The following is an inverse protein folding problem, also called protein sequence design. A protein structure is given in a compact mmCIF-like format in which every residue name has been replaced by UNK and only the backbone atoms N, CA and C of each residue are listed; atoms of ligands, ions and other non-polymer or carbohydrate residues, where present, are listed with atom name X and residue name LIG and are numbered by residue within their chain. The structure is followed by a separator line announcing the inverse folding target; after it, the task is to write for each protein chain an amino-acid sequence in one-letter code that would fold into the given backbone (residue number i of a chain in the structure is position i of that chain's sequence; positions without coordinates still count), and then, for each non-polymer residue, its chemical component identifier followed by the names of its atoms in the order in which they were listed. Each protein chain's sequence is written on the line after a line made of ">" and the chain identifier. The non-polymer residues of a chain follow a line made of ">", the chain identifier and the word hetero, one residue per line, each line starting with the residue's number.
data_IF_159054136065
#
_entry.id   IF_159054136065
#
_cell.length_a   1.000
_cell.length_b   1.000
_cell.length_c   1.000
_cell.angle_alpha   90.00
_cell.angle_beta   90.00
_cell.angle_gamma   90.00
#
_symmetry.space_group_name_H-M   'P 1'
#
loop_
_entity.id
_entity.type
_entity.pdbx_description
1 polymer ?
#
# COMPACT_ATOMS: atom_id res chain seq x y z
N UNK A 1 -15.80 4.29 -16.88
CA UNK A 1 -14.28 4.53 -16.79
C UNK A 1 -13.05 3.53 -17.10
N UNK A 2 -12.17 3.92 -17.75
CA UNK A 2 -11.08 2.54 -18.24
C UNK A 2 -10.57 1.74 -17.76
N UNK A 3 -10.91 0.72 -16.98
CA UNK A 3 -10.31 -0.08 -16.20
C UNK A 3 -8.52 -0.74 -16.92
N UNK A 4 -7.64 0.58 -16.11
CA UNK A 4 -6.75 -0.06 -16.26
C UNK A 4 -6.35 -1.24 -15.83
N UNK A 5 -5.75 -2.06 -16.54
CA UNK A 5 -4.98 -3.10 -15.82
C UNK A 5 -3.74 -2.92 -15.10
N UNK A 6 -3.49 -3.82 -14.16
CA UNK A 6 -2.50 -3.06 -12.94
C UNK A 6 -1.54 -3.82 -13.79
N UNK A 7 -0.10 -2.31 -13.57
CA UNK A 7 1.21 -2.15 -14.13
C UNK A 7 1.93 -3.13 -13.72
N UNK A 8 2.26 -4.02 -11.77
CA UNK A 8 2.21 -4.48 -11.49
C UNK A 8 1.57 -5.62 -10.58
N UNK A 9 2.08 -6.66 -10.05
CA UNK A 9 1.19 -7.59 -9.23
C UNK A 9 2.76 -7.28 -8.03
N UNK A 10 2.54 -6.47 -7.00
CA UNK A 10 3.51 -6.30 -5.96
C UNK A 10 3.15 -7.03 -4.32
N UNK A 11 3.86 -8.28 -4.24
CA UNK A 11 3.60 -9.45 -2.98
C UNK A 11 4.46 -8.44 -2.07
N UNK A 12 3.75 -8.54 -0.65
CA UNK A 12 4.51 -7.92 0.12
C UNK A 12 4.72 -9.01 1.18
N UNK A 13 5.73 -8.97 1.99
CA UNK A 13 6.15 -10.02 3.29
C UNK A 13 5.55 -9.25 4.29
N UNK A 14 4.72 -9.45 5.05
CA UNK A 14 4.21 -8.49 5.95
C UNK A 14 4.48 -8.45 7.30
N UNK A 15 5.46 -9.67 7.88
CA UNK A 15 5.78 -9.13 8.99
C UNK A 15 7.15 -8.95 9.03
N UNK A 16 7.57 -9.12 7.83
CA UNK A 16 9.13 -8.72 7.33
C UNK A 16 9.19 -7.40 7.47
N UNK A 17 8.09 -6.77 6.60
CA UNK A 17 8.47 -5.15 6.68
C UNK A 17 7.51 -4.55 7.66
N UNK A 18 6.96 -5.07 8.78
CA UNK A 18 6.48 -4.88 10.23
C UNK A 18 7.84 -4.90 11.04
N UNK A 19 8.54 -5.83 10.45
CA UNK A 19 9.43 -6.10 11.46
C UNK A 19 10.88 -4.87 10.57
N UNK A 20 11.01 -4.33 9.47
CA UNK A 20 11.31 -3.24 9.28
C UNK A 20 11.22 -2.04 9.20
N UNK A 21 10.08 -1.26 9.35
CA UNK A 21 9.80 -0.06 9.63
C UNK A 21 9.72 0.40 11.10
N UNK A 22 10.21 0.95 11.37
CA UNK A 22 10.43 1.35 13.16
C UNK A 22 9.13 2.11 13.66
N UNK A 23 8.11 2.74 12.72
CA UNK A 23 7.36 2.78 13.19
C UNK A 23 6.33 1.78 13.32
N UNK A 24 6.09 1.09 12.36
CA UNK A 24 5.74 -0.17 12.55
C UNK A 24 6.18 -1.23 13.77
N UNK A 25 6.98 -1.41 13.84
CA UNK A 25 8.08 -1.84 15.32
C UNK A 25 7.44 -1.35 16.94
N UNK A 26 7.04 -0.32 16.48
CA UNK A 26 6.93 0.73 17.98
C UNK A 26 5.61 0.12 17.56
N UNK A 27 4.81 0.41 17.18
CA UNK A 27 2.89 -0.09 17.07
C UNK A 27 2.97 -1.08 17.83
N UNK A 28 3.79 -2.51 17.30
CA UNK A 28 3.84 -3.78 17.37
C UNK A 28 3.84 -4.21 18.57
N UNK A 29 5.38 -3.48 18.79
CA UNK A 29 5.80 -3.85 20.68
C UNK A 29 4.86 -2.86 22.14
N UNK A 30 4.30 -1.82 21.48
CA UNK A 30 3.40 -0.96 22.46
C UNK A 30 1.11 -1.46 22.33
N UNK A 31 0.82 -1.87 21.19
CA UNK A 31 -0.26 -1.88 20.93
C UNK A 31 -0.85 -3.16 20.27
N UNK A 32 0.53 -4.16 19.95
CA UNK A 32 0.35 -5.52 19.72
C UNK A 32 0.47 -5.82 18.03
N UNK A 33 0.51 -6.73 17.42
CA UNK A 33 1.05 -7.18 16.49
C UNK A 33 -0.63 -6.71 15.01
N UNK A 34 -1.70 -7.12 15.78
CA UNK A 34 -2.97 -6.85 14.91
C UNK A 34 -2.91 -5.66 14.83
N UNK A 35 -2.29 -4.70 15.34
CA UNK A 35 -2.86 -3.19 15.27
C UNK A 35 -1.53 -2.84 14.11
N UNK A 36 -0.06 -3.46 14.39
CA UNK A 36 0.72 -3.53 13.14
C UNK A 36 0.36 -3.37 12.07
N UNK A 37 -0.71 -4.61 11.80
CA UNK A 37 -0.95 -5.33 10.57
C UNK A 37 -1.95 -4.38 10.21
N UNK A 38 -3.09 -3.33 10.89
CA UNK A 38 -4.03 -2.79 10.68
C UNK A 38 -2.62 -1.68 9.52
N UNK A 39 -2.14 -0.73 10.73
CA UNK A 39 -1.65 0.73 10.27
C UNK A 39 -0.42 -0.45 8.57
N UNK A 40 0.06 -1.07 8.90
CA UNK A 40 0.93 -1.85 7.50
C UNK A 40 -0.06 -1.48 6.01
N UNK A 41 -1.09 -2.04 6.14
CA UNK A 41 -2.66 -2.07 5.59
C UNK A 41 -2.92 -0.65 4.76
N UNK A 42 -3.32 0.05 5.79
CA UNK A 42 -3.30 1.36 5.81
C UNK A 42 -2.83 2.05 5.07
N UNK A 43 -1.60 2.09 5.01
CA UNK A 43 -0.07 3.04 4.75
C UNK A 43 0.27 2.38 3.09
N UNK A 44 -0.16 1.08 2.54
CA UNK A 44 -0.23 0.71 1.62
C UNK A 44 -1.43 0.84 0.62
N UNK A 45 -2.76 1.11 1.45
CA UNK A 45 -3.91 1.25 0.39
C UNK A 45 -3.48 2.56 -0.50
N UNK A 46 -2.83 3.65 -0.09
CA UNK A 46 -2.90 5.12 -0.76
C UNK A 46 -1.66 4.64 -1.67
N UNK A 47 -0.51 4.21 -1.17
CA UNK A 47 0.54 3.33 -2.38
C UNK A 47 0.48 2.50 -3.14
N UNK A 48 -0.63 1.56 -3.28
CA UNK A 48 -1.23 0.75 -4.35
C UNK A 48 -2.02 1.71 -5.10
N UNK A 49 -3.07 2.47 -4.99
CA UNK A 49 -3.68 3.13 -5.66
C UNK A 49 -3.21 4.16 -5.97
N UNK A 50 -2.01 4.82 -6.30
CA UNK A 50 -1.37 5.50 -6.33
C UNK A 50 -0.18 5.29 -7.59
N UNK A 51 0.10 3.65 -7.37
CA UNK A 51 0.62 3.40 -8.60
C UNK A 51 -0.19 2.24 -9.77
N UNK A 52 -1.59 2.43 -9.42
CA UNK A 52 -2.15 1.61 -10.38
C UNK A 52 -1.47 -0.16 -10.00
N UNK A 53 -0.83 -0.22 -8.92
CA UNK A 53 -0.35 -1.41 -8.61
C UNK A 53 -1.40 -2.89 -7.89
N UNK A 54 -1.17 -3.79 -8.27
CA UNK A 54 -2.24 -4.79 -7.70
C UNK A 54 -1.19 -5.20 -6.44
N UNK A 55 -2.13 -4.81 -5.36
CA UNK A 55 -0.55 -5.31 -4.27
C UNK A 55 -1.33 -6.77 -3.43
N UNK A 56 -0.60 -7.43 -2.83
CA UNK A 56 -1.12 -8.69 -1.88
C UNK A 56 -0.33 -8.68 -0.88
N UNK A 57 -0.68 -7.85 0.62
CA UNK A 57 0.21 -8.58 1.35
C UNK A 57 0.10 -9.65 1.81
N UNK A 58 1.30 -10.31 2.38
CA UNK A 58 0.89 -12.09 3.04
C UNK A 58 1.31 -11.82 4.23
N UNK A 59 0.38 -12.64 5.10
CA UNK A 59 1.00 -12.71 6.71
C UNK A 59 0.78 -13.94 6.82
N UNK A 60 2.04 -15.25 7.46
CA UNK A 60 1.62 -16.26 8.05
C UNK A 60 0.76 -16.15 8.97
N UNK A 61 -0.49 -17.24 8.85
CA UNK A 61 -1.18 -17.59 9.74
C UNK A 61 -0.78 -17.85 11.36
N UNK A 62 -0.88 -17.66 12.25
CA UNK A 62 -0.46 -18.05 13.57
C UNK A 62 -1.81 -18.95 14.27
N UNK A 63 -2.18 -19.60 13.56
CA UNK A 63 -3.44 -20.38 14.14
C UNK A 63 -3.21 -21.77 13.68
N UNK A 64 -3.53 -23.23 14.14
CA UNK A 64 -3.21 -24.44 14.04
C UNK A 64 -4.17 -24.79 13.20
N UNK A 65 -4.52 -25.25 12.38
CA UNK A 65 -5.34 -25.98 11.38
C UNK A 65 -6.00 -24.66 10.84
N UNK A 66 -5.96 -23.67 10.74
CA UNK A 66 -6.85 -22.92 10.05
C UNK A 66 -6.72 -23.02 8.06
N UNK A 67 -7.44 -23.16 7.54
CA UNK A 67 -7.50 -22.86 5.90
C UNK A 67 -7.01 -21.50 5.65
N UNK A 68 -6.52 -20.82 4.61
CA UNK A 68 -5.88 -19.79 3.99
C UNK A 68 -7.24 -18.87 3.49
N UNK A 69 -7.03 -17.81 4.33
CA UNK A 69 -8.05 -16.73 4.02
C UNK A 69 -7.78 -15.25 2.94
N UNK A 70 -8.31 -15.47 1.95
CA UNK A 70 -8.20 -13.63 1.74
C UNK A 70 -9.04 -12.90 1.46
N UNK A 71 -8.70 -11.23 1.78
CA UNK A 71 -9.28 -10.06 2.15
C UNK A 71 -8.83 -9.25 1.42
N UNK A 72 -10.47 -8.49 0.89
CA UNK A 72 -9.96 -7.43 -0.50
C UNK A 72 -10.66 -6.46 0.49
N UNK A 73 -9.29 -5.48 0.43
CA UNK A 73 -9.32 -4.30 1.50
C UNK A 73 -9.86 -2.97 0.48
N UNK A 74 -9.30 -2.79 -0.62
CA UNK A 74 -9.49 -2.10 -2.27
C UNK A 74 -9.70 -2.71 -3.32
N UNK A 75 -9.84 -2.72 -4.70
CA UNK A 75 -9.81 -2.71 -5.80
C UNK A 75 -8.14 -2.96 -6.16
N UNK A 76 -7.28 -2.46 -5.63
CA UNK A 76 -5.75 -2.21 -5.46
C UNK A 76 -4.97 -3.16 -4.81
N UNK A 77 -5.85 -3.74 -3.17
CA UNK A 77 -4.96 -4.02 -2.25
C UNK A 77 -5.82 -5.13 -1.58
N UNK A 78 -5.61 -6.48 -1.55
CA UNK A 78 -6.07 -7.71 -0.71
C UNK A 78 -4.69 -7.81 -0.29
N UNK A 79 -5.25 -8.97 1.43
CA UNK A 79 -4.55 -8.97 2.52
C UNK A 79 -4.38 -10.91 2.34
N UNK A 80 -3.67 -11.48 2.41
CA UNK A 80 -3.82 -12.90 2.19
C UNK A 80 -2.70 -13.33 3.53
N UNK A 81 -4.03 -14.40 4.59
CA UNK A 81 -3.47 -15.03 5.56
C UNK A 81 -3.01 -16.24 4.81
N UNK A 82 -2.08 -17.08 4.58
CA UNK A 82 -1.46 -18.22 4.44
C UNK A 82 -2.08 -19.47 5.44
N UNK A 83 -2.90 -20.62 5.07
CA UNK A 83 -2.95 -21.93 5.72
C UNK A 83 -1.74 -22.12 6.52
N UNK A 84 -2.48 -22.80 7.76
CA UNK A 84 -1.16 -23.45 8.90
C UNK A 84 -0.24 -24.01 8.20
N UNK A 85 -0.12 -24.45 7.26
CA UNK A 85 0.65 -25.48 6.71
C UNK A 85 1.72 -24.82 5.37
N UNK A 86 1.33 -23.55 4.96
CA UNK A 86 1.93 -22.77 4.17
C UNK A 86 2.76 -21.41 4.44
N UNK A 87 3.78 -21.19 4.93
CA UNK A 87 4.45 -19.65 4.81
C UNK A 87 4.29 -18.54 3.96
N UNK A 88 4.56 -17.81 4.43
CA UNK A 88 3.99 -16.58 3.52
C UNK A 88 5.03 -16.39 2.81
N UNK A 89 7.04 -17.10 2.56
CA UNK A 89 7.74 -17.36 2.27
C UNK A 89 6.98 -18.71 0.76
N UNK A 90 6.59 -19.14 1.29
CA UNK A 90 6.38 -20.38 0.39
C UNK A 90 5.31 -20.05 -0.79
N UNK A 91 4.24 -19.27 -0.04
CA UNK A 91 3.37 -18.41 -1.09
C UNK A 91 3.56 -17.90 -1.93
N UNK A 92 4.55 -16.88 -1.64
CA UNK A 92 5.17 -15.51 -2.23
C UNK A 92 6.07 -16.82 -3.75
N UNK A 93 6.92 -17.55 -3.31
CA UNK A 93 7.55 -18.49 -4.49
C UNK A 93 6.66 -18.78 -4.89
N UNK A 94 5.63 -19.98 -4.70
CA UNK A 94 4.77 -20.54 -5.75
C UNK A 94 4.14 -19.55 -6.64
N UNK A 95 3.60 -18.22 -6.52
CA UNK A 95 3.32 -17.04 -7.04
C UNK A 95 4.14 -16.94 -7.81
N UNK A 96 5.14 -16.52 -7.52
CA UNK A 96 6.12 -16.15 -8.48
C UNK A 96 6.38 -17.31 -9.32
N UNK A 97 6.50 -18.43 -9.46
CA UNK A 97 7.06 -19.59 -10.17
C UNK A 97 5.55 -19.55 -11.21
N UNK A 98 4.37 -19.40 -10.43
CA UNK A 98 3.36 -19.19 -11.51
C UNK A 98 2.71 -18.46 -12.46
N UNK A 99 3.18 -17.17 -12.18
CA UNK A 99 3.33 -16.09 -12.80
C UNK A 99 4.48 -15.95 -14.13
N UNK A 100 5.60 -16.43 -13.77
CA UNK A 100 6.49 -16.86 -15.14
C UNK A 100 6.01 -17.45 -15.95
N UNK A 101 4.81 -18.26 -15.80
CA UNK A 101 4.70 -19.53 -16.98
C UNK A 101 3.18 -19.11 -17.33
N UNK A 102 2.82 -17.96 -17.30
CA UNK A 102 1.81 -17.25 -18.02
C UNK A 102 2.01 -15.71 -18.07
N UNK A 103 1.46 -15.74 -19.80
CA UNK A 103 1.10 -14.73 -20.46
C UNK A 103 0.46 -13.81 -20.72
N UNK A 104 0.19 -13.53 -19.16
CA UNK A 104 -0.89 -12.83 -18.95
C UNK A 104 -0.43 -11.23 -17.98
N UNK A 105 -1.87 -10.46 -18.15
CA UNK A 105 -1.08 -9.30 -17.20
C UNK A 105 -1.67 -9.17 -15.44
N UNK A 106 -1.03 -8.57 -14.72
CA UNK A 106 0.16 -7.87 -15.10
C UNK A 106 1.65 -8.29 -15.34
N UNK A 107 2.28 -7.82 -16.09
CA UNK A 107 3.60 -8.70 -16.92
C UNK A 107 4.66 -8.51 -16.09
N UNK A 108 4.46 -7.99 -15.11
CA UNK A 108 5.80 -7.31 -14.24
C UNK A 108 5.11 -7.75 -12.33
N UNK A 109 6.08 -8.53 -11.57
CA UNK A 109 5.92 -8.78 -10.56
C UNK A 109 6.71 -8.47 -9.58
N UNK A 110 7.00 -7.92 -8.43
CA UNK A 110 8.06 -7.32 -7.47
C UNK A 110 7.27 -7.48 -5.64
N UNK A 111 8.52 -8.43 -5.64
CA UNK A 111 8.48 -9.07 -4.08
C UNK A 111 9.21 -7.72 -2.80
N UNK A 112 8.39 -7.45 -2.31
CA UNK A 112 8.57 -6.45 -0.99
C UNK A 112 9.49 -7.26 0.19
N UNK A 113 10.45 -7.79 0.61
CA UNK A 113 11.22 -8.16 2.02
C UNK A 113 12.63 -7.86 2.07
N UNK A 114 12.63 -7.92 3.27
CA UNK A 114 14.54 -7.53 3.52
C UNK A 114 15.40 -9.27 3.99
N UNK A 115 14.11 -10.15 3.52
CA UNK A 115 14.95 -11.43 4.05
C UNK A 115 16.02 -11.95 2.62
N UNK A 116 17.07 -12.22 2.50
CA UNK A 116 17.96 -12.89 1.71
C UNK A 116 18.04 -13.89 0.85
N UNK A 117 17.51 -14.67 1.65
CA UNK A 117 16.80 -16.01 1.21
C UNK A 117 16.08 -15.98 0.12
N UNK A 118 15.05 -15.39 0.46
CA UNK A 118 13.61 -15.06 -0.51
C UNK A 118 14.13 -14.69 -1.10
N UNK A 119 14.87 -13.20 -1.09
CA UNK A 119 15.33 -12.15 -2.11
C UNK A 119 16.06 -13.20 -3.39
N UNK A 120 16.88 -13.88 -2.78
CA UNK A 120 17.53 -14.70 -3.93
C UNK A 120 16.78 -16.03 -4.81
N UNK A 121 15.78 -16.37 -4.16
CA UNK A 121 14.79 -17.83 -4.89
C UNK A 121 13.99 -16.42 -5.82
N UNK A 122 12.75 -15.55 -5.25
CA UNK A 122 12.03 -14.82 -5.81
C UNK A 122 12.74 -14.51 -7.23
N UNK A 123 14.03 -13.56 -7.50
CA UNK A 123 14.94 -13.21 -8.54
C UNK A 123 14.94 -14.14 -9.43
N UNK A 124 15.70 -15.66 -8.15
CA UNK A 124 15.57 -16.78 -9.55
C UNK A 124 14.22 -17.08 -10.32
N UNK A 125 12.89 -16.57 -9.81
CA UNK A 125 11.64 -16.87 -10.73
C UNK A 125 11.39 -15.79 -11.77
N UNK A 126 12.16 -14.62 -11.55
CA UNK A 126 12.12 -13.01 -12.24
C UNK A 126 11.60 -12.16 -11.95
N UNK A 127 11.13 -11.88 -10.30
CA UNK A 127 11.17 -11.13 -10.08
C UNK A 127 11.64 -10.34 -9.62
N UNK A 128 11.07 -9.16 -9.72
CA UNK A 128 11.92 -7.61 -9.23
C UNK A 128 12.05 -8.18 -7.76
N UNK A 129 13.27 -7.69 -6.72
CA UNK A 129 13.18 -7.39 -5.82
C UNK A 129 13.17 -5.83 -4.80
N UNK A 130 12.66 -5.65 -4.08
CA UNK A 130 12.38 -4.27 -3.35
C UNK A 130 12.58 -4.98 -1.66
N UNK A 131 13.40 -4.09 -1.36
CA UNK A 131 13.56 -3.84 0.56
C UNK A 131 12.28 -3.44 0.73
N UNK A 132 12.29 -3.83 2.02
CA UNK A 132 11.35 -3.58 3.01
C UNK A 132 11.06 -1.64 3.40
N UNK A 133 12.46 -1.24 3.66
CA UNK A 133 12.66 0.33 3.91
C UNK A 133 12.29 1.13 2.19
N UNK A 134 12.93 0.08 0.82
CA UNK A 134 12.32 1.10 -0.55
C UNK A 134 11.18 1.35 -0.46
N UNK A 135 10.32 0.09 0.20
CA UNK A 135 8.78 0.21 -0.07
C UNK A 135 8.65 1.36 1.14
N UNK A 136 9.16 1.09 2.24
CA UNK A 136 8.57 2.78 3.39
C UNK A 136 8.72 3.82 2.52
N UNK A 137 10.09 4.09 1.68
CA UNK A 137 10.43 5.30 1.24
C UNK A 137 9.11 5.72 0.32
N UNK A 138 8.97 4.92 -0.93
CA UNK A 138 7.83 4.70 -1.98
C UNK A 138 6.52 5.00 -1.32
N UNK A 139 5.72 4.66 -0.06
CA UNK A 139 4.94 4.99 0.74
C UNK A 139 4.81 6.44 1.30
N UNK A 140 5.80 6.67 1.95
CA UNK A 140 6.28 7.96 2.27
C UNK A 140 5.43 9.30 1.15
N UNK A 141 6.48 8.72 -0.08
CA UNK A 141 6.57 9.73 -1.38
C UNK A 141 5.41 9.79 -1.56
N UNK A 142 4.20 8.38 -1.71
CA UNK A 142 3.09 8.69 -2.01
C UNK A 142 2.27 9.30 -1.39
N UNK A 143 2.10 9.09 -0.05
CA UNK A 143 1.38 10.18 1.09
C UNK A 143 1.75 11.16 1.02
N UNK A 144 2.70 11.86 0.60
CA UNK A 144 3.10 13.15 0.47
C UNK A 144 2.75 13.58 -0.74
N UNK A 145 2.76 13.16 -1.85
CA UNK A 145 1.89 13.55 -3.14
C UNK A 145 -0.01 13.94 -2.69
N UNK A 146 -0.36 12.80 -2.52
CA UNK A 146 -1.53 12.34 -2.27
C UNK A 146 -1.92 14.11 -1.37
N UNK A 147 -0.99 14.21 -0.37
CA UNK A 147 -1.77 15.41 0.41
C UNK A 147 -1.16 16.89 -0.12
N UNK A 148 -0.35 16.97 -1.30
CA UNK A 148 0.07 17.92 -1.50
C UNK A 148 -1.04 18.36 -2.63
N UNK A 149 -1.27 17.09 -3.65
CA UNK A 149 -3.03 17.60 -4.76
C UNK A 149 -3.60 17.98 -3.81
N UNK A 150 -4.26 17.04 -2.30
CA UNK A 150 -5.86 17.57 -1.56
C UNK A 150 -5.54 18.88 -1.45
N UNK A 151 -4.19 19.22 -0.95
CA UNK A 151 -4.50 20.93 -0.54
C UNK A 151 -4.56 21.82 -1.49
N UNK A 152 -3.55 21.49 -2.84
CA UNK A 152 -3.86 22.72 -4.03
C UNK A 152 -5.18 22.48 -4.35
N UNK A 153 -5.88 21.32 -4.78
CA UNK A 153 -7.70 20.95 -5.16
C UNK A 153 -7.90 21.82 -4.02
N UNK A 154 -8.53 21.62 -3.01
CA UNK A 154 -9.08 22.48 -1.58
C UNK A 154 -8.82 24.05 -1.92
N UNK A 155 -7.48 24.44 -1.75
CA UNK A 155 -7.33 25.89 -2.18
C UNK A 155 -8.35 26.40 -3.66
N UNK A 156 -8.20 25.63 -4.84
CA UNK A 156 -8.68 25.97 -6.14
C UNK A 156 -9.77 25.97 -5.48
N UNK A 157 -10.50 25.12 -5.22
CA UNK A 157 -11.63 24.99 -5.01
C UNK A 157 -12.49 26.32 -4.10
N UNK A 158 -12.03 26.42 -3.30
CA UNK A 158 -12.00 27.59 -1.91
C UNK A 158 -12.21 28.96 -2.84
N UNK A 159 -11.03 29.00 -4.14
CA UNK A 159 -11.25 30.00 -4.98
C UNK A 159 -12.51 30.30 -5.42
N UNK A 160 -12.37 29.21 -6.51
CA UNK A 160 -13.72 28.65 -7.29
C UNK A 160 -15.33 29.24 -6.76
N UNK A 161 -15.53 28.84 -5.25
CA UNK A 161 -16.33 29.68 -4.58
C UNK A 161 -16.92 30.58 -4.13
N UNK A 162 -15.25 31.22 -3.93
CA UNK A 162 -15.07 32.85 -3.22
C UNK A 162 -15.59 33.63 -4.59
N UNK A 163 -15.05 33.55 -5.78
CA UNK A 163 -14.93 33.86 -6.82
C UNK A 163 -16.39 34.36 -7.88
N UNK A 164 -17.15 32.91 -7.24
CA UNK A 164 -18.83 32.85 -7.75
C UNK A 164 -19.73 33.66 -5.99
N UNK A 165 -19.03 34.26 -5.90
CA UNK A 165 -20.30 34.85 -4.46
C UNK A 165 -19.76 35.96 -4.60
N UNK A 166 -21.28 36.86 -4.84
CA UNK A 166 -21.92 38.34 -4.43
C UNK A 166 -20.67 39.26 -4.13
N UNK A 167 -20.27 40.73 -4.48
CA UNK A 167 -18.81 41.06 -4.37
C UNK A 167 -19.20 41.93 -3.04
N UNK A 168 -20.29 42.25 -2.73
CA UNK A 168 -20.57 41.94 -1.27
C UNK A 168 -20.27 41.10 -0.31
N UNK A 169 -21.02 39.99 -0.37
CA UNK A 169 -20.64 38.77 0.59
C UNK A 169 -18.58 38.52 0.48
N UNK A 170 -17.98 38.77 -0.60
CA UNK A 170 -16.77 38.66 -0.96
C UNK A 170 -15.76 39.56 -0.26
N UNK A 171 -16.09 40.69 -0.11
CA UNK A 171 -15.56 42.19 1.06
C UNK A 171 -16.30 41.47 2.65
N UNK A 172 -17.45 41.38 2.99
CA UNK A 172 -17.67 40.74 4.21
C UNK A 172 -17.11 39.88 4.77
N UNK A 173 -16.33 38.52 3.87
CA UNK A 173 -15.60 37.62 3.96
C UNK A 173 -13.98 38.13 4.68
N UNK A 174 -13.79 38.67 3.45
CA UNK A 174 -12.22 39.54 3.28
C UNK A 174 -12.04 40.42 4.68
N UNK A 175 -13.05 41.13 5.42
CA UNK A 175 -13.03 41.97 6.84
C UNK A 175 -12.50 40.74 7.88
N UNK A 176 -13.84 39.53 7.79
CA UNK A 176 -13.78 38.89 9.17
C UNK A 176 -12.59 37.87 9.01
N UNK A 177 -11.73 38.18 7.43
CA UNK A 177 -10.30 37.24 7.38
C UNK A 177 -8.96 38.03 8.01
N UNK A 178 -9.34 39.40 8.19
CA UNK A 178 -8.71 40.44 8.36
C UNK A 178 -8.39 41.13 9.96
N UNK A 179 -9.76 40.51 10.78
CA UNK A 179 -10.62 40.86 11.93
C UNK A 179 -10.42 41.72 12.18
N UNK A 180 -11.38 42.32 10.88
CA UNK A 180 -12.14 43.67 11.45
C UNK A 180 -13.81 43.61 11.29
#
# INVERSE_FOLDING_TARGET
>A
MKSQSPEALVLVDGYNVIGAWNNLKITRDRHGLEMARYELVEALINYASHHCYKTKVVFDSQYQQTPSQEEEHTPFLSVYYTAFSETADTYIERACASFRNVYTLPSRIIVATTDQAQRHTVVGYGAEWMSSLKLQSEVLAASRRSRDHSKTSQSKRGRHLFNGLDPKVQQQLQQLRLGL
#
